data_IF_246938067850
#
_entry.id   IF_246938067850
#
_cell.length_a   1.000
_cell.length_b   1.000
_cell.length_c   1.000
_cell.angle_alpha   90.00
_cell.angle_beta   90.00
_cell.angle_gamma   90.00
#
_symmetry.space_group_name_H-M   'P 1'
#
loop_
_entity.id
_entity.type
_entity.pdbx_description
1 polymer ?
#
# COMPACT_ATOMS: atom_id res chain seq x y z
N UNK A 1 -1.19 -15.69 10.35
CA UNK A 1 -2.82 -16.38 10.19
C UNK A 1 -3.04 -15.31 9.01
N UNK A 2 -3.93 -15.63 8.14
CA UNK A 2 -4.47 -15.39 6.94
C UNK A 2 -5.98 -14.39 6.72
N UNK A 3 -5.96 -13.71 6.64
CA UNK A 3 -7.59 -12.93 6.38
C UNK A 3 -7.63 -12.28 5.54
N UNK A 4 -8.94 -12.31 4.83
CA UNK A 4 -9.36 -12.07 3.75
C UNK A 4 -10.55 -11.05 4.01
N UNK A 5 -10.31 -10.17 3.35
CA UNK A 5 -11.46 -8.60 3.42
C UNK A 5 -11.85 -8.17 2.47
N UNK A 6 -13.07 -7.57 1.98
CA UNK A 6 -13.58 -6.53 0.74
C UNK A 6 -13.40 -5.06 1.35
N UNK A 7 -13.11 -3.96 0.69
CA UNK A 7 -13.23 -2.78 1.15
C UNK A 7 -13.02 -2.16 -0.06
N UNK A 8 -13.62 -0.50 -0.17
CA UNK A 8 -13.67 0.45 -0.64
C UNK A 8 -12.56 0.92 -0.91
N UNK A 9 -11.73 1.66 -1.85
CA UNK A 9 -10.76 2.32 -1.62
C UNK A 9 -10.34 3.30 -0.87
N UNK A 10 -11.70 4.07 -0.32
CA UNK A 10 -11.53 4.81 0.67
C UNK A 10 -11.28 3.91 2.08
N UNK A 11 -12.05 2.94 2.49
CA UNK A 11 -11.61 2.05 3.26
C UNK A 11 -10.43 1.88 3.37
N UNK A 12 -9.76 1.26 2.36
CA UNK A 12 -8.58 0.62 2.23
C UNK A 12 -7.45 1.72 2.50
N UNK A 13 -7.24 2.81 2.20
CA UNK A 13 -7.16 4.08 2.51
C UNK A 13 -6.88 4.20 3.61
N UNK A 14 -8.11 4.69 4.72
CA UNK A 14 -8.24 4.61 6.11
C UNK A 14 -7.16 3.42 6.81
N UNK A 15 -7.30 2.24 6.31
CA UNK A 15 -6.60 1.43 6.96
C UNK A 15 -5.44 1.54 6.81
N UNK A 16 -4.80 1.72 5.52
CA UNK A 16 -3.49 2.07 5.83
C UNK A 16 -2.78 3.34 6.49
N UNK A 17 -3.81 4.20 6.35
CA UNK A 17 -3.51 5.47 7.49
C UNK A 17 -3.57 5.29 9.36
N UNK A 18 -4.19 4.10 9.48
CA UNK A 18 -4.64 4.20 10.92
C UNK A 18 -4.03 2.47 11.14
N UNK A 19 -3.73 1.25 10.50
CA UNK A 19 -3.23 0.26 10.93
C UNK A 19 -1.91 -0.16 10.21
N UNK A 20 -1.37 0.42 9.29
CA UNK A 20 0.10 0.17 8.38
C UNK A 20 1.14 0.94 9.46
N UNK A 21 1.70 0.22 9.72
CA UNK A 21 3.23 1.19 10.68
C UNK A 21 4.44 0.60 9.78
N UNK A 22 5.96 1.77 9.91
CA UNK A 22 6.93 1.49 9.45
C UNK A 22 7.57 0.41 9.80
N UNK A 23 8.14 -0.78 8.54
CA UNK A 23 8.68 -1.49 8.91
C UNK A 23 8.07 -2.83 8.86
N UNK A 24 6.66 -2.40 8.30
CA UNK A 24 5.72 -4.02 7.93
C UNK A 24 5.86 -3.84 6.50
N UNK A 25 5.47 -5.21 5.88
CA UNK A 25 5.55 -5.40 4.23
C UNK A 25 4.64 -4.91 3.90
N UNK A 26 4.02 -3.96 2.85
CA UNK A 26 3.36 -3.47 1.79
C UNK A 26 3.14 -4.09 0.74
N UNK A 27 2.28 -4.71 0.42
CA UNK A 27 1.98 -5.57 -1.26
C UNK A 27 1.08 -4.69 -1.65
N UNK A 28 1.04 -3.51 -3.09
CA UNK A 28 0.06 -3.08 -3.90
C UNK A 28 0.11 -3.52 -4.70
N UNK A 29 -0.88 -3.96 -5.52
CA UNK A 29 -1.69 -4.68 -6.88
C UNK A 29 -2.55 -3.47 -7.26
N UNK A 30 -1.76 -3.31 -8.50
CA UNK A 30 -2.36 -2.07 -9.01
C UNK A 30 -1.76 -2.03 -10.56
N UNK A 31 -2.79 -2.35 -12.22
CA UNK A 31 -2.26 -2.56 -13.54
C UNK A 31 -1.77 -3.55 -13.40
N UNK A 32 -1.53 -4.82 -12.66
CA UNK A 32 -1.00 -6.35 -12.66
C UNK A 32 0.40 -6.48 -12.67
N UNK A 33 0.79 -4.69 -11.74
CA UNK A 33 2.17 -4.63 -11.10
C UNK A 33 1.91 -5.00 -9.77
N UNK A 34 2.29 -6.11 -9.24
CA UNK A 34 2.72 -6.53 -7.97
C UNK A 34 3.77 -6.08 -6.94
N UNK A 35 4.26 -5.10 -6.17
CA UNK A 35 5.06 -4.49 -5.96
C UNK A 35 5.32 -4.77 -4.33
N UNK A 36 5.85 -5.03 -3.57
CA UNK A 36 5.99 -5.70 -2.70
C UNK A 36 7.32 -4.79 -2.09
N UNK A 37 6.90 -4.51 -0.67
CA UNK A 37 7.95 -3.65 0.09
C UNK A 37 8.02 -3.68 1.44
N UNK A 38 9.18 -3.00 2.14
CA UNK A 38 8.71 -2.33 3.51
C UNK A 38 8.46 -1.55 3.46
N UNK A 39 7.46 -0.92 4.26
CA UNK A 39 7.27 0.15 4.29
C UNK A 39 7.95 1.47 5.28
N UNK A 40 8.73 2.38 4.54
CA UNK A 40 10.03 3.10 5.08
C UNK A 40 9.46 4.86 5.76
N UNK A 41 7.98 4.71 5.35
CA UNK A 41 7.61 6.20 5.67
C UNK A 41 6.01 6.34 5.07
N UNK A 42 5.25 7.93 5.38
CA UNK A 42 4.26 8.53 4.55
C UNK A 42 4.53 9.63 5.16
N UNK A 43 3.80 10.38 3.73
CA UNK A 43 3.63 11.42 3.14
C UNK A 43 2.25 11.91 2.93
N UNK A 44 1.65 12.83 3.97
CA UNK A 44 0.47 13.31 4.01
C UNK A 44 -0.16 14.07 2.67
N UNK A 45 -1.36 14.37 2.63
CA UNK A 45 -2.05 14.64 1.50
C UNK A 45 -1.50 16.22 1.24
N UNK A 46 -1.16 17.05 0.09
CA UNK A 46 -0.87 18.26 -0.63
C UNK A 46 -1.81 19.22 -1.49
N UNK A 47 -2.82 19.83 -1.15
CA UNK A 47 -3.90 20.46 -1.61
C UNK A 47 -3.27 21.49 -2.97
N UNK A 48 -2.06 21.74 -2.52
CA UNK A 48 -1.34 22.88 -3.28
C UNK A 48 -0.91 22.02 -4.51
N UNK A 49 -0.08 21.25 -4.11
CA UNK A 49 0.46 20.36 -5.48
C UNK A 49 -0.53 19.19 -6.14
N UNK A 50 -1.65 19.15 -5.40
CA UNK A 50 -2.54 17.94 -5.86
C UNK A 50 -2.01 16.19 -5.46
N UNK A 51 -1.06 16.42 -4.98
CA UNK A 51 -0.66 14.89 -4.73
C UNK A 51 -1.59 14.09 -3.14
N UNK A 52 -2.19 13.23 -3.49
CA UNK A 52 -2.79 12.08 -2.21
C UNK A 52 -1.61 11.50 -1.24
N UNK A 53 -2.30 10.80 -0.35
CA UNK A 53 -1.66 9.86 0.45
C UNK A 53 -0.63 9.34 -0.15
N UNK A 54 0.35 9.01 0.56
CA UNK A 54 1.90 8.32 0.12
C UNK A 54 2.27 7.91 0.46
N UNK A 55 3.13 6.58 0.36
CA UNK A 55 3.44 5.29 1.39
C UNK A 55 4.90 4.82 0.19
N UNK A 56 5.88 5.45 1.12
CA UNK A 56 7.21 5.01 0.71
C UNK A 56 7.57 3.73 1.13
N UNK A 57 8.05 3.09 0.01
CA UNK A 57 7.74 1.43 -0.08
C UNK A 57 9.80 1.29 -0.41
N UNK A 58 10.40 0.54 0.27
CA UNK A 58 11.62 -0.62 -0.08
C UNK A 58 11.17 -1.24 -0.43
N UNK A 59 11.42 -1.57 -2.11
CA UNK A 59 10.98 -2.88 -3.16
C UNK A 59 11.97 -4.30 -2.52
N UNK A 60 11.44 -5.33 -2.18
CA UNK A 60 12.36 -6.63 -1.81
C UNK A 60 12.25 -7.41 -3.22
N UNK A 61 12.24 -7.09 -4.32
CA UNK A 61 12.40 -7.79 -5.64
C UNK A 61 14.13 -8.11 -5.82
N UNK A 62 14.16 -9.14 -6.16
CA UNK A 62 15.73 -9.78 -6.56
C UNK A 62 16.20 -8.93 -8.36
N UNK A 63 15.10 -8.12 -8.90
CA UNK A 63 15.60 -7.34 -9.99
C UNK A 63 15.35 -6.08 -9.40
N UNK A 64 14.46 -5.42 -8.61
CA UNK A 64 14.09 -4.18 -8.30
C UNK A 64 14.40 -3.94 -6.77
N UNK A 65 15.69 -3.43 -6.74
CA UNK A 65 15.59 -2.66 -5.14
C UNK A 65 15.94 -1.42 -4.87
N UNK A 66 14.71 -1.23 -4.79
CA UNK A 66 14.58 0.50 -5.08
C UNK A 66 13.50 1.02 -4.01
N UNK A 67 14.11 2.14 -3.48
CA UNK A 67 12.97 3.07 -3.09
C UNK A 67 11.81 4.22 -3.63
N UNK A 68 10.75 3.59 -3.73
CA UNK A 68 9.58 4.13 -4.80
C UNK A 68 8.78 5.03 -3.48
N UNK A 69 8.15 6.01 -4.03
CA UNK A 69 6.91 6.60 -2.88
C UNK A 69 5.82 6.04 -4.05
N UNK A 70 4.81 5.54 -3.25
CA UNK A 70 3.50 5.65 -4.55
C UNK A 70 2.35 6.23 -3.68
N UNK A 71 1.73 7.12 -4.33
CA UNK A 71 0.92 8.09 -4.10
C UNK A 71 -0.73 6.96 -4.47
N UNK A 72 -1.29 6.79 -3.36
CA UNK A 72 -2.55 6.66 -3.66
C UNK A 72 -3.88 7.12 -4.51
N UNK A 73 -3.98 8.21 -4.42
CA UNK A 73 -4.47 9.09 -5.93
C UNK A 73 -4.00 8.74 -7.44
N UNK A 74 -2.60 8.68 -7.37
CA UNK A 74 -2.80 7.92 -8.77
C UNK A 74 -3.12 6.80 -9.38
N UNK A 75 -3.34 5.83 -7.69
CA UNK A 75 -3.75 4.38 -8.62
C UNK A 75 -4.96 4.25 -8.54
N UNK A 76 -5.65 5.01 -7.52
CA UNK A 76 -6.91 4.68 -7.06
C UNK A 76 -7.70 4.15 -8.20
N UNK A 77 -7.84 4.39 -9.27
CA UNK A 77 -8.69 3.38 -10.05
C UNK A 77 -8.38 2.31 -10.84
N UNK A 78 -6.73 2.03 -10.31
CA UNK A 78 -6.38 1.18 -11.03
C UNK A 78 -5.83 -0.16 -9.43
N UNK A 79 -6.27 0.16 -8.43
CA UNK A 79 -5.57 -0.35 -7.29
C UNK A 79 -7.08 -1.78 -7.55
N UNK A 80 -6.31 -2.81 -7.12
CA UNK A 80 -6.93 -4.18 -7.06
C UNK A 80 -7.02 -4.89 -5.68
N UNK A 81 -5.80 -4.86 -5.16
CA UNK A 81 -5.76 -5.98 -3.93
C UNK A 81 -4.58 -5.16 -3.02
N UNK A 82 -4.58 -5.26 -2.26
CA UNK A 82 -3.44 -4.69 -0.91
C UNK A 82 -3.09 -6.09 -0.15
N UNK A 83 -2.03 -6.25 0.46
CA UNK A 83 -1.58 -7.12 1.59
C UNK A 83 -0.93 -6.36 2.33
N UNK A 84 -1.21 -6.57 3.64
CA UNK A 84 -1.13 -6.25 5.27
C UNK A 84 0.15 -7.20 5.49
N UNK A 85 1.61 -7.42 5.82
CA UNK A 85 1.85 -8.55 5.95
C UNK A 85 2.89 -8.32 7.31
N UNK A 86 2.47 -9.10 8.35
CA UNK A 86 3.42 -8.65 9.48
C UNK A 86 4.11 -10.20 10.05
N UNK A 87 5.13 -10.45 11.31
CA UNK A 87 5.52 -11.68 11.58
C UNK A 87 4.31 -12.74 11.78
N UNK A 88 2.91 -12.27 12.35
CA UNK A 88 2.09 -12.96 13.08
C UNK A 88 0.81 -13.22 11.89
N UNK A 89 0.92 -11.71 10.98
CA UNK A 89 -0.63 -11.58 10.25
C UNK A 89 -0.41 -11.48 8.83
N UNK A 90 -1.38 -11.61 7.84
CA UNK A 90 -1.09 -11.46 6.74
C UNK A 90 -2.94 -10.77 6.36
N UNK A 91 -2.97 -9.57 6.23
CA UNK A 91 -4.58 -9.05 5.98
C UNK A 91 -4.48 -8.77 4.31
N UNK A 92 -5.39 -9.84 3.57
CA UNK A 92 -5.63 -9.46 2.65
C UNK A 92 -7.05 -8.67 2.10
N UNK A 93 -6.35 -7.81 1.56
CA UNK A 93 -7.53 -6.44 1.00
C UNK A 93 -7.84 -6.49 -0.54
N UNK A 94 -9.39 -6.97 -0.71
CA UNK A 94 -9.55 -7.01 -2.37
C UNK A 94 -10.05 -5.57 -2.25
N UNK A 95 -10.17 -4.83 -3.15
CA UNK A 95 -10.90 -3.60 -3.49
C UNK A 95 -12.13 -3.75 -4.59
N UNK A 96 -13.48 -2.80 -3.86
CA UNK A 96 -14.19 -3.09 -4.68
C UNK A 96 -14.93 -2.60 -5.60
#
# INVERSE_FOLDING_TARGET
MIEEVQMTFDEALDYVKDVVEVGDTLEISYNRIFAPGEVLGFTEEDEQTGEGYRVGLQLNGEILNQAIEVDFKEIADDLIEMRHITDDKEIIIEIL
#
